data_IF_380903803764
#
_entry.id   IF_380903803764
#
_cell.length_a   1.000
_cell.length_b   1.000
_cell.length_c   1.000
_cell.angle_alpha   90.00
_cell.angle_beta   90.00
_cell.angle_gamma   90.00
#
_symmetry.space_group_name_H-M   'P 1'
#
loop_
_entity.id
_entity.type
_entity.pdbx_description
1 polymer ?
#
# COMPACT_ATOMS: atom_id res chain seq x y z
N UNK A 1 -18.43 8.33 -6.05
CA UNK A 1 -17.21 7.92 -5.37
C UNK A 1 -15.94 8.61 -4.89
N UNK A 2 -15.27 8.33 -3.74
CA UNK A 2 -14.41 9.13 -3.26
C UNK A 2 -13.07 8.13 -3.06
N UNK A 3 -11.74 8.59 -3.32
CA UNK A 3 -10.53 8.02 -3.25
C UNK A 3 -9.84 8.69 -1.99
N UNK A 4 -8.90 7.95 -1.26
CA UNK A 4 -8.56 8.46 -0.22
C UNK A 4 -7.33 7.46 0.08
N UNK A 5 -6.20 8.38 0.60
CA UNK A 5 -5.17 7.79 1.04
C UNK A 5 -4.21 8.21 2.49
N UNK A 6 -5.35 8.84 3.40
CA UNK A 6 -5.54 9.42 4.51
C UNK A 6 -5.04 8.62 5.68
N UNK A 7 -4.40 7.63 5.34
CA UNK A 7 -4.32 6.32 6.55
C UNK A 7 -2.55 6.24 6.12
N UNK A 8 -2.10 5.20 7.09
CA UNK A 8 -0.71 4.31 7.36
C UNK A 8 -0.59 3.74 5.93
N UNK A 9 0.71 4.02 5.74
CA UNK A 9 1.33 3.90 4.04
C UNK A 9 0.73 4.46 3.09
N UNK A 10 -0.59 5.04 3.14
CA UNK A 10 -1.10 5.88 1.91
C UNK A 10 -0.34 6.52 1.36
N UNK A 11 -0.81 6.06 0.01
CA UNK A 11 0.15 7.19 -1.31
C UNK A 11 -0.83 7.13 -2.67
N UNK A 12 -1.19 8.38 -2.96
CA UNK A 12 -1.83 8.53 -3.92
C UNK A 12 -2.28 9.85 -4.45
N UNK A 13 -2.36 10.14 -5.64
CA UNK A 13 -3.09 11.52 -5.80
C UNK A 13 -3.83 11.48 -6.49
N UNK A 14 -4.76 12.21 -6.64
CA UNK A 14 -6.14 11.97 -8.06
C UNK A 14 -6.30 13.34 -8.82
N UNK A 15 -5.86 12.66 -9.82
CA UNK A 15 -5.89 13.37 -11.02
C UNK A 15 -7.41 13.88 -11.98
N UNK A 16 -7.99 12.87 -12.03
CA UNK A 16 -9.22 12.75 -11.71
C UNK A 16 -9.89 11.57 -11.05
N UNK A 17 -11.36 11.87 -11.00
CA UNK A 17 -12.62 10.63 -10.53
C UNK A 17 -13.94 11.22 -10.64
N UNK A 18 -14.50 11.91 -11.86
CA UNK A 18 -15.34 12.72 -11.78
C UNK A 18 -16.03 11.18 -12.74
N UNK A 19 -15.72 10.26 -13.13
CA UNK A 19 -16.54 8.75 -13.54
C UNK A 19 -15.20 7.71 -13.56
N UNK A 20 -16.30 6.60 -12.94
CA UNK A 20 -15.76 5.09 -12.68
C UNK A 20 -15.27 4.64 -13.56
N UNK A 21 -15.41 4.78 -15.05
CA UNK A 21 -15.24 4.57 -16.07
C UNK A 21 -13.76 5.20 -16.50
N UNK A 22 -13.26 5.81 -15.90
CA UNK A 22 -11.70 6.20 -16.42
C UNK A 22 -11.34 7.21 -15.25
N UNK A 23 -10.61 6.86 -14.37
CA UNK A 23 -10.29 7.44 -12.99
C UNK A 23 -8.52 7.31 -13.22
N UNK A 24 -7.80 8.24 -13.25
CA UNK A 24 -6.76 8.85 -13.30
C UNK A 24 -5.95 9.18 -11.89
N UNK A 25 -5.01 8.48 -11.82
CA UNK A 25 -4.00 8.54 -10.63
C UNK A 25 -2.62 9.19 -10.87
N UNK A 26 -1.40 9.69 -10.14
CA UNK A 26 -0.61 9.52 -9.58
C UNK A 26 -0.26 8.73 -8.51
N UNK A 27 0.95 8.36 -8.58
CA UNK A 27 1.92 8.22 -7.38
C UNK A 27 2.51 9.06 -6.83
N UNK A 28 2.89 9.98 -5.61
CA UNK A 28 3.35 10.83 -5.04
C UNK A 28 4.78 10.22 -4.85
N UNK A 29 6.15 11.05 -5.10
CA UNK A 29 7.52 11.13 -4.51
C UNK A 29 7.41 10.47 -2.82
N UNK A 30 8.08 10.19 -2.73
CA UNK A 30 8.74 9.76 -1.31
C UNK A 30 9.34 10.89 -0.68
N UNK A 31 8.82 11.09 0.54
CA UNK A 31 9.53 12.37 1.22
C UNK A 31 10.88 12.64 1.32
N UNK A 32 10.96 13.71 0.21
CA UNK A 32 12.66 14.16 0.34
C UNK A 32 13.59 13.47 -0.25
N UNK A 33 12.93 12.73 -1.82
CA UNK A 33 13.26 11.96 -2.69
C UNK A 33 12.89 11.85 -4.08
N UNK A 34 13.20 11.80 -4.87
CA UNK A 34 12.45 11.94 -6.29
C UNK A 34 11.60 10.76 -6.94
N UNK A 35 12.31 9.33 -5.87
CA UNK A 35 12.11 8.09 -6.00
C UNK A 35 10.37 7.61 -5.89
N UNK A 36 9.78 7.30 -6.74
CA UNK A 36 8.33 6.58 -5.84
C UNK A 36 8.05 5.17 -7.21
N UNK A 37 7.17 4.58 -6.24
CA UNK A 37 6.85 2.94 -6.81
C UNK A 37 5.75 2.90 -5.68
N UNK A 38 5.72 2.92 -4.47
CA UNK A 38 4.93 2.07 -4.13
C UNK A 38 3.66 3.63 -4.19
N UNK A 39 2.05 2.91 -4.14
CA UNK A 39 0.85 3.17 -4.15
C UNK A 39 0.10 2.40 -2.84
N UNK A 40 -0.92 2.97 -2.49
CA UNK A 40 -1.98 2.50 -1.33
C UNK A 40 -2.83 3.08 -0.96
N UNK A 41 -4.14 2.98 -1.55
CA UNK A 41 -4.80 4.03 -1.51
C UNK A 41 -6.26 3.02 -1.68
N UNK A 42 -7.70 3.71 -0.89
CA UNK A 42 -9.16 3.03 -0.55
C UNK A 42 -9.97 3.92 -1.48
N UNK A 43 -10.68 3.17 -2.36
CA UNK A 43 -11.81 3.60 -3.31
C UNK A 43 -13.16 3.15 -2.14
N UNK A 44 -14.36 4.28 -2.38
CA UNK A 44 -15.74 3.77 -1.69
C UNK A 44 -16.65 4.65 -2.48
N UNK A 45 -18.06 4.42 -2.30
CA UNK A 45 -18.82 4.23 -3.28
C UNK A 45 -18.96 3.51 -4.54
N UNK A 46 -18.50 2.82 -4.70
CA UNK A 46 -18.40 1.70 -5.81
C UNK A 46 -18.34 0.09 -6.11
N UNK A 47 -19.45 -0.01 -4.95
CA UNK A 47 -20.49 -1.06 -5.28
C UNK A 47 -21.05 -1.72 -6.37
N UNK A 48 -20.98 -2.67 -7.24
CA UNK A 48 -21.21 -3.27 -8.35
C UNK A 48 -21.27 -2.56 -9.55
N UNK A 49 -20.30 -1.38 -9.55
CA UNK A 49 -19.61 -0.38 -10.28
C UNK A 49 -18.82 -0.58 -11.18
N UNK A 50 -18.31 -0.93 -12.24
CA UNK A 50 -16.87 -1.41 -13.07
C UNK A 50 -16.37 0.09 -13.26
N UNK A 51 -15.10 -0.08 -12.59
CA UNK A 51 -14.38 0.78 -12.64
C UNK A 51 -12.67 0.81 -13.70
N UNK A 52 -12.50 1.78 -14.09
CA UNK A 52 -11.20 1.22 -14.68
C UNK A 52 -9.68 2.76 -14.08
N UNK A 53 -9.05 2.11 -13.69
CA UNK A 53 -7.83 3.19 -12.98
C UNK A 53 -6.88 3.10 -13.74
N UNK A 54 -6.10 4.07 -14.17
CA UNK A 54 -4.84 4.37 -15.18
C UNK A 54 -4.07 5.50 -13.45
N UNK A 55 -2.61 4.81 -13.31
CA UNK A 55 -1.61 5.68 -12.92
C UNK A 55 -1.10 5.91 -13.78
N UNK A 56 -1.06 7.48 -14.50
CA UNK A 56 -0.58 8.48 -15.41
C UNK A 56 1.20 8.17 -15.42
N UNK A 57 1.36 8.78 -14.52
CA UNK A 57 2.89 8.39 -14.19
C UNK A 57 3.78 7.18 -13.78
N UNK A 58 3.36 5.83 -14.17
CA UNK A 58 4.09 5.20 -13.84
C UNK A 58 5.01 4.58 -14.61
N UNK A 59 5.30 5.08 -16.08
CA UNK A 59 6.59 5.08 -17.01
C UNK A 59 7.65 6.10 -16.06
N UNK A 60 7.61 7.29 -14.94
CA UNK A 60 8.58 7.93 -14.40
C UNK A 60 8.90 6.91 -12.81
N UNK A 61 8.40 6.28 -12.75
CA UNK A 61 8.44 5.58 -11.72
C UNK A 61 10.08 5.06 -11.42
N UNK A 62 10.52 4.71 -9.95
CA UNK A 62 12.30 4.23 -9.75
C UNK A 62 12.25 2.76 -10.27
N UNK A 63 11.58 1.79 -10.90
CA UNK A 63 12.12 0.29 -11.11
C UNK A 63 10.57 0.32 -12.26
N UNK A 64 11.52 0.41 -13.56
CA UNK A 64 10.29 0.16 -14.81
C UNK A 64 10.31 -0.96 -15.08
N UNK A 65 10.83 -2.01 -14.96
CA UNK A 65 10.75 -3.14 -15.24
C UNK A 65 9.84 -4.03 -14.12
N UNK A 66 9.69 -3.06 -12.88
CA UNK A 66 8.79 -3.93 -11.79
C UNK A 66 7.51 -3.45 -12.09
N UNK A 67 7.14 -3.17 -13.48
CA UNK A 67 5.71 -3.25 -13.91
C UNK A 67 5.65 -4.16 -14.68
N UNK A 68 6.28 -4.96 -15.58
CA UNK A 68 6.15 -5.88 -16.08
C UNK A 68 5.68 -7.27 -15.50
N UNK A 69 4.74 -7.78 -16.62
CA UNK A 69 3.78 -9.20 -15.59
C UNK A 69 3.30 -8.84 -14.09
N UNK A 70 3.27 -7.35 -13.74
CA UNK A 70 2.69 -6.87 -12.50
C UNK A 70 1.76 -6.91 -12.20
N UNK A 71 0.69 -6.96 -10.70
CA UNK A 71 -0.52 -7.37 -11.24
C UNK A 71 -0.74 -6.18 -9.86
N UNK A 72 -1.69 -5.56 -9.53
CA UNK A 72 -2.38 -4.77 -8.73
C UNK A 72 -2.50 -5.65 -7.22
N UNK A 73 -2.33 -5.39 -5.76
CA UNK A 73 -3.11 -6.08 -4.51
C UNK A 73 -4.36 -5.26 -4.43
N UNK A 74 -5.26 -5.80 -4.16
CA UNK A 74 -6.29 -5.55 -3.32
C UNK A 74 -6.76 -6.00 -2.51
N UNK A 75 -7.57 -5.42 -1.77
CA UNK A 75 -8.38 -6.45 -0.41
C UNK A 75 -9.62 -5.17 0.27
N UNK A 76 -10.38 -5.97 0.33
CA UNK A 76 -11.61 -5.49 0.97
C UNK A 76 -12.09 -5.62 2.58
N UNK A 77 -10.99 -5.74 3.23
CA UNK A 77 -10.95 -6.14 4.87
C UNK A 77 -9.33 -5.83 5.65
N UNK A 78 -8.58 -5.12 4.67
CA UNK A 78 -7.16 -5.13 4.37
C UNK A 78 -6.22 -6.89 5.09
N UNK A 79 -7.24 -7.56 5.40
CA UNK A 79 -6.35 -8.71 6.04
C UNK A 79 -6.41 -9.66 5.01
N UNK A 80 -6.66 -10.40 3.85
CA UNK A 80 -7.19 -10.87 2.29
C UNK A 80 -6.77 -10.11 1.47
N UNK A 81 -5.62 -10.26 0.70
CA UNK A 81 -5.32 -9.95 -0.33
C UNK A 81 -5.09 -10.97 -1.29
N UNK A 82 -5.45 -9.83 -2.42
CA UNK A 82 -5.35 -10.65 -4.15
C UNK A 82 -5.03 -10.29 -4.71
N UNK A 83 -4.80 -10.24 -6.36
CA UNK A 83 -3.97 -10.04 -7.12
C UNK A 83 -5.59 -9.76 -8.31
N UNK A 84 -5.20 -8.41 -8.74
CA UNK A 84 -5.76 -8.25 -10.43
C UNK A 84 -5.05 -7.94 -11.90
N UNK A 85 -5.49 -8.44 -12.52
CA UNK A 85 -5.03 -8.06 -13.95
C UNK A 85 -4.52 -6.78 -14.35
N UNK A 86 -3.55 -6.41 -14.76
CA UNK A 86 -3.14 -5.02 -14.46
C UNK A 86 -2.09 -5.40 -16.01
N UNK A 87 -2.65 -4.25 -16.86
CA UNK A 87 -1.75 -4.08 -17.97
C UNK A 87 -0.85 -2.24 -17.57
N UNK A 88 0.62 -2.84 -18.52
CA UNK A 88 1.29 -1.36 -18.35
C UNK A 88 2.12 -1.12 -19.94
N UNK A 89 1.32 -0.61 -20.22
CA UNK A 89 1.75 0.11 -22.13
C UNK A 89 3.62 0.57 -22.26
N UNK A 90 4.36 0.74 -20.94
CA UNK A 90 5.35 1.64 -21.40
C UNK A 90 5.46 3.01 -20.47
N UNK A 91 4.15 3.61 -20.16
CA UNK A 91 4.24 4.66 -19.80
C UNK A 91 3.11 4.80 -18.91
N UNK A 92 1.91 4.15 -18.90
CA UNK A 92 0.93 4.13 -17.40
C UNK A 92 0.62 2.68 -17.51
N UNK A 93 -0.06 2.66 -16.52
CA UNK A 93 -0.20 1.39 -15.56
C UNK A 93 -2.16 1.37 -15.24
N UNK A 94 -2.50 0.15 -15.80
CA UNK A 94 -4.23 0.32 -16.24
C UNK A 94 -4.62 -1.25 -15.35
N UNK A 95 -5.80 -1.03 -14.70
CA UNK A 95 -6.36 -2.40 -13.84
C UNK A 95 -7.99 -1.96 -14.35
N UNK A 96 -8.96 -2.45 -14.46
CA UNK A 96 -10.02 -2.48 -14.27
C UNK A 96 -10.43 -3.73 -12.71
N UNK A 97 -11.81 -3.22 -12.24
CA UNK A 97 -12.21 -3.89 -11.20
C UNK A 97 -13.98 -3.63 -11.22
N UNK A 98 -14.03 -4.78 -10.36
CA UNK A 98 -15.85 -4.70 -10.33
C UNK A 98 -15.84 -4.93 -8.61
N UNK A 99 -16.16 -3.98 -7.93
CA UNK A 99 -16.01 -3.95 -6.60
C UNK A 99 -17.30 -4.66 -5.83
N UNK A 100 -17.42 -5.83 -5.00
CA UNK A 100 -18.56 -6.22 -4.80
C UNK A 100 -18.76 -5.87 -3.21
N UNK A 101 -18.08 -4.97 -2.94
CA UNK A 101 -18.09 -3.94 -1.86
C UNK A 101 -18.38 -2.46 -1.70
N UNK A 102 -19.01 -1.62 -0.81
CA UNK A 102 -19.32 -0.52 -1.10
C UNK A 102 -17.47 0.20 -1.20
N UNK A 103 -16.54 -0.43 -0.69
CA UNK A 103 -15.11 -0.31 -0.74
C UNK A 103 -14.16 -1.23 -0.88
N UNK A 104 -13.05 -1.08 -1.53
CA UNK A 104 -12.30 -1.48 -1.71
C UNK A 104 -10.88 -0.83 -1.50
N UNK A 105 -9.62 -1.16 -1.30
CA UNK A 105 -8.08 -0.91 -0.88
C UNK A 105 -7.38 -1.56 -2.33
N UNK A 106 -6.47 -0.82 -2.69
CA UNK A 106 -5.54 -1.06 -3.44
C UNK A 106 -3.99 -0.81 -2.69
N UNK A 107 -2.82 -1.62 -3.42
CA UNK A 107 -1.62 -1.31 -2.59
C UNK A 107 -0.66 -1.88 -4.04
N UNK A 108 0.44 -1.63 -3.81
CA UNK A 108 1.55 -2.05 -4.66
C UNK A 108 1.66 -3.18 -4.11
N UNK A 109 1.82 -3.70 -2.53
CA UNK A 109 2.01 -4.97 -1.91
C UNK A 109 1.01 -5.21 -0.64
N UNK A 110 0.69 -6.33 -0.08
CA UNK A 110 -0.02 -6.45 1.14
C UNK A 110 0.91 -4.93 1.89
N UNK A 111 0.35 -4.47 2.61
CA UNK A 111 0.62 -3.25 3.54
C UNK A 111 0.62 -4.07 5.00
N UNK A 112 1.50 -3.23 5.51
CA UNK A 112 2.08 -4.31 7.24
C UNK A 112 2.38 -2.76 7.74
N UNK A 113 1.04 -2.59 8.69
CA UNK A 113 0.71 -0.91 9.38
C UNK A 113 2.14 -1.00 10.52
N UNK A 114 1.87 0.39 11.22
CA UNK A 114 2.57 0.30 12.43
C UNK A 114 2.32 -0.40 13.60
N UNK A 115 0.58 0.22 13.19
CA UNK A 115 -0.44 -0.71 14.31
C UNK A 115 0.06 -2.14 14.83
N UNK A 116 -0.06 -2.87 12.81
CA UNK A 116 0.25 -4.10 13.46
C UNK A 116 1.92 -4.52 14.03
N UNK A 117 2.72 -3.61 13.12
CA UNK A 117 3.86 -3.72 14.07
C UNK A 117 4.01 -3.52 15.22
N UNK A 118 3.48 -2.90 16.40
CA UNK A 118 3.08 -2.33 17.53
C UNK A 118 2.60 -3.84 18.43
N UNK A 119 1.42 -4.52 17.76
CA UNK A 119 0.60 -5.28 18.14
C UNK A 119 1.81 -6.43 18.18
N UNK A 120 2.30 -6.96 17.20
CA UNK A 120 3.65 -8.10 17.36
C UNK A 120 4.74 -7.85 17.78
N UNK A 121 5.18 -6.74 17.97
CA UNK A 121 6.56 -6.46 19.45
C UNK A 121 5.57 -6.70 20.86
N UNK A 122 4.40 -6.21 21.23
CA UNK A 122 3.67 -6.17 22.29
C UNK A 122 3.75 -7.83 22.31
N UNK A 123 3.21 -8.77 21.61
CA UNK A 123 3.00 -9.88 21.47
C UNK A 123 4.30 -10.76 21.43
N UNK A 124 5.46 -10.79 21.12
CA UNK A 124 6.71 -11.72 21.08
C UNK A 124 6.81 -11.12 22.28
N UNK A 125 7.24 -10.18 23.06
CA UNK A 125 7.57 -9.80 24.35
C UNK A 125 7.04 -10.34 25.46
N UNK A 126 5.87 -11.08 25.00
CA UNK A 126 5.24 -12.25 26.10
C UNK A 126 5.69 -13.25 26.33
N UNK A 127 6.27 -13.34 25.68
CA UNK A 127 7.45 -15.03 25.44
C UNK A 127 8.57 -14.85 26.22
N UNK A 128 9.10 -15.72 27.18
CA UNK A 128 10.08 -15.95 28.18
C UNK A 128 10.94 -16.01 27.56
N UNK A 129 11.43 -16.36 25.83
CA UNK A 129 12.71 -16.44 25.24
C UNK A 129 12.73 -15.44 25.05
N UNK A 130 12.05 -13.62 24.66
CA UNK A 130 12.15 -12.72 24.29
C UNK A 130 12.61 -11.87 25.32
N UNK A 131 13.66 -11.19 24.87
CA UNK A 131 14.24 -9.60 25.23
C UNK A 131 13.88 -8.48 24.04
N UNK A 132 12.97 -7.66 24.25
CA UNK A 132 12.83 -6.33 23.57
C UNK A 132 13.61 -5.48 24.45
N UNK A 133 14.61 -4.68 23.82
CA UNK A 133 14.55 -3.34 23.84
C UNK A 133 14.49 -2.07 22.68
N UNK A 134 14.85 -0.68 22.85
CA UNK A 134 15.12 0.27 21.94
C UNK A 134 16.24 0.84 21.49
N UNK A 135 16.54 0.57 20.06
CA UNK A 135 18.30 1.59 19.68
C UNK A 135 18.19 2.49 19.76
N UNK A 136 16.90 3.15 19.43
CA UNK A 136 17.33 4.42 19.34
C UNK A 136 15.52 4.97 18.69
N UNK A 137 15.28 6.25 18.37
CA UNK A 137 14.41 6.97 17.33
C UNK A 137 15.19 6.81 15.66
N UNK A 138 13.79 6.75 15.34
CA UNK A 138 13.72 7.28 13.46
C UNK A 138 13.85 8.73 13.42
N UNK A 139 14.22 9.44 12.24
CA UNK A 139 13.85 11.10 11.82
C UNK A 139 12.62 11.49 12.68
N UNK A 140 11.36 10.73 12.41
CA UNK A 140 10.06 10.95 13.02
C UNK A 140 9.57 10.61 14.16
N UNK A 141 10.84 10.21 14.99
CA UNK A 141 10.44 9.38 16.67
C UNK A 141 9.94 8.62 17.20
N UNK A 142 10.04 7.60 15.95
CA UNK A 142 9.38 6.23 15.87
C UNK A 142 10.24 5.45 16.83
N UNK A 143 10.20 4.17 17.64
CA UNK A 143 11.00 3.19 18.05
C UNK A 143 11.87 2.79 17.05
N UNK A 144 12.88 2.27 17.47
CA UNK A 144 13.45 1.06 16.81
C UNK A 144 13.24 -0.21 17.41
N UNK A 145 12.79 -1.25 17.38
CA UNK A 145 12.77 -1.97 18.62
C UNK A 145 13.81 -3.17 18.02
N UNK A 146 14.36 -3.82 18.88
CA UNK A 146 15.32 -4.93 18.48
C UNK A 146 14.84 -5.93 19.91
N UNK A 147 14.65 -7.17 18.72
CA UNK A 147 13.93 -8.80 19.52
C UNK A 147 15.07 -9.52 19.39
N UNK A 148 15.21 -9.85 20.59
CA UNK A 148 16.56 -11.11 20.89
C UNK A 148 15.59 -12.19 21.06
N UNK A 149 15.79 -13.69 20.35
CA UNK A 149 15.71 -14.65 20.63
C UNK A 149 16.26 -15.43 21.17
N UNK A 150 15.85 -16.65 22.53
CA UNK A 150 17.32 -17.66 22.87
C UNK A 150 17.33 -18.04 24.30
N UNK A 151 17.89 -18.82 24.50
CA UNK A 151 17.70 -19.29 25.84
C UNK A 151 19.25 -18.90 26.26
N UNK A 152 20.07 -17.78 25.89
CA UNK A 152 21.28 -17.87 26.41
C UNK A 152 21.46 -16.77 27.39
N UNK A 153 21.85 -17.07 28.15
CA UNK A 153 22.19 -17.03 30.21
C UNK A 153 21.21 -16.32 30.62
#
# INVERSE_FOLDING_TARGET
MLISSQFDSGNIEVVNADSAADIRLNIRKDHQSDFYQWFHFRVSGVEDTECKFTIENAGGAAYLEGWDDYKVCASYDRETWFRIDTAYDGKELSWEALPEQDFIYFAYFAPYSMERHADLIAEVAQSPLVRTSVLGHTLDGQDLDLVELGYGP
#
